data_IF_611448311110
#
_entry.id   IF_611448311110
#
_cell.length_a   1.000
_cell.length_b   1.000
_cell.length_c   1.000
_cell.angle_alpha   90.00
_cell.angle_beta   90.00
_cell.angle_gamma   90.00
#
_symmetry.space_group_name_H-M   'P 1'
#
loop_
_entity.id
_entity.type
_entity.pdbx_description
1 polymer ?
#
# COMPACT_ATOMS: atom_id res chain seq x y z
N UNK A 1 -0.88 -15.87 -17.39
CA UNK A 1 -1.71 -14.95 -16.88
C UNK A 1 -1.45 -13.65 -16.09
N UNK A 2 -1.71 -12.70 -16.51
CA UNK A 2 -1.16 -10.77 -16.22
C UNK A 2 -2.43 -10.23 -15.38
N UNK A 3 -1.93 -9.63 -14.75
CA UNK A 3 -3.46 -8.61 -14.44
C UNK A 3 -3.88 -8.11 -15.91
N UNK A 4 -5.04 -8.10 -15.50
CA UNK A 4 -5.94 -7.11 -16.49
C UNK A 4 -5.95 -5.26 -16.63
N UNK A 5 -5.25 -5.26 -18.02
CA UNK A 5 -4.72 -3.76 -18.48
C UNK A 5 -5.95 -2.59 -18.05
N UNK A 6 -7.30 -3.46 -18.28
CA UNK A 6 -8.50 -2.29 -17.74
C UNK A 6 -8.43 -1.93 -16.14
N UNK A 7 -8.23 -3.14 -15.48
CA UNK A 7 -8.20 -2.42 -14.35
C UNK A 7 -7.27 -2.31 -13.52
N UNK A 8 -5.71 -2.48 -14.32
CA UNK A 8 -4.40 -1.52 -14.21
C UNK A 8 -5.00 -0.37 -14.15
N UNK A 9 -5.49 -0.10 -15.28
CA UNK A 9 -6.00 1.52 -16.06
C UNK A 9 -6.38 2.92 -14.59
N UNK A 10 -7.67 1.84 -14.70
CA UNK A 10 -8.60 2.48 -13.96
C UNK A 10 -8.12 2.56 -12.47
N UNK A 11 -7.54 1.66 -11.73
CA UNK A 11 -6.42 1.59 -10.51
C UNK A 11 -5.94 3.00 -10.46
N UNK A 12 -4.72 2.73 -11.37
CA UNK A 12 -4.04 3.92 -11.11
C UNK A 12 -4.85 5.17 -11.29
N UNK A 13 -5.37 5.19 -12.37
CA UNK A 13 -6.12 6.47 -12.13
C UNK A 13 -6.96 7.16 -10.90
N UNK A 14 -7.24 6.27 -10.16
CA UNK A 14 -8.07 6.50 -8.93
C UNK A 14 -7.26 6.54 -7.69
N UNK A 15 -6.00 5.93 -7.89
CA UNK A 15 -4.54 6.42 -7.45
C UNK A 15 -4.34 8.11 -7.11
N UNK A 16 -4.06 8.31 -8.65
CA UNK A 16 -4.14 9.59 -9.00
C UNK A 16 -4.93 11.20 -8.17
N UNK A 17 -6.40 10.61 -8.40
CA UNK A 17 -7.51 11.14 -7.41
C UNK A 17 -6.93 10.98 -6.31
N UNK A 18 -7.17 10.33 -5.66
CA UNK A 18 -6.73 9.88 -3.93
C UNK A 18 -5.30 10.92 -3.54
N UNK A 19 -4.66 11.22 -4.33
CA UNK A 19 -3.57 11.60 -4.30
C UNK A 19 -4.11 13.20 -4.35
N UNK A 20 -4.89 13.80 -5.08
CA UNK A 20 -4.91 14.82 -5.52
C UNK A 20 -5.93 15.16 -4.06
N UNK A 21 -7.32 14.30 -4.04
CA UNK A 21 -7.87 14.38 -2.80
C UNK A 21 -6.99 14.74 -1.28
N UNK A 22 -5.50 14.31 -1.20
CA UNK A 22 -4.78 14.32 0.24
C UNK A 22 -5.20 13.08 0.54
N UNK A 23 -5.33 12.30 0.22
CA UNK A 23 -5.68 10.96 0.56
C UNK A 23 -4.54 9.77 0.34
N UNK A 24 -3.60 9.23 1.42
CA UNK A 24 -2.74 8.89 1.53
C UNK A 24 -2.80 7.09 0.88
N UNK A 25 -2.09 6.33 0.15
CA UNK A 25 -2.53 5.06 0.38
C UNK A 25 -1.19 4.29 0.73
N UNK A 26 -0.92 4.14 1.63
CA UNK A 26 -0.40 2.91 2.40
C UNK A 26 -0.55 1.31 1.62
N UNK A 27 0.48 0.64 0.87
CA UNK A 27 0.43 -0.56 0.65
C UNK A 27 1.07 -1.91 0.97
N UNK A 28 0.11 -3.05 1.76
CA UNK A 28 1.44 -3.88 2.06
C UNK A 28 1.03 -5.00 1.21
N UNK A 29 2.23 -5.67 0.98
CA UNK A 29 2.23 -6.53 -0.53
C UNK A 29 3.15 -7.83 -0.10
N UNK A 30 2.41 -8.77 0.40
CA UNK A 30 2.27 -10.04 0.78
C UNK A 30 2.89 -10.99 -0.54
N UNK A 31 2.52 -10.85 -1.61
CA UNK A 31 3.13 -11.79 -2.58
C UNK A 31 4.55 -11.24 -3.60
N UNK A 32 4.92 -12.48 -4.12
CA UNK A 32 5.92 -12.26 -5.11
C UNK A 32 5.89 -12.40 -6.33
N UNK A 33 4.93 -12.00 -6.79
CA UNK A 33 4.83 -11.99 -8.04
C UNK A 33 5.20 -10.86 -8.84
N UNK A 34 6.07 -11.16 -10.14
CA UNK A 34 6.97 -9.89 -10.11
C UNK A 34 5.88 -8.79 -10.78
N UNK A 35 4.53 -9.57 -11.61
CA UNK A 35 4.11 -8.11 -12.44
C UNK A 35 3.15 -7.67 -11.14
N UNK A 36 2.87 -7.85 -10.26
CA UNK A 36 2.24 -7.54 -9.24
C UNK A 36 2.95 -6.71 -8.04
N UNK A 37 4.19 -6.72 -8.35
CA UNK A 37 5.43 -5.89 -7.60
C UNK A 37 5.62 -4.18 -8.41
N UNK A 38 5.32 -4.51 -9.41
CA UNK A 38 5.28 -3.25 -10.61
C UNK A 38 4.44 -2.90 -10.62
N UNK A 39 3.58 -3.19 -10.24
CA UNK A 39 2.26 -2.79 -10.17
C UNK A 39 2.01 -2.22 -9.36
N UNK A 40 2.44 -2.70 -7.61
CA UNK A 40 2.33 -1.69 -6.83
C UNK A 40 3.74 -0.52 -6.33
N UNK A 41 4.66 -0.88 -7.15
CA UNK A 41 5.26 0.22 -7.48
C UNK A 41 4.95 1.26 -7.96
N UNK A 42 4.46 1.31 -9.00
CA UNK A 42 3.89 2.18 -9.62
C UNK A 42 2.23 3.16 -8.82
N UNK A 43 1.73 2.30 -8.12
CA UNK A 43 0.73 2.38 -7.11
C UNK A 43 1.45 3.84 -6.00
N UNK A 44 2.62 3.30 -5.93
CA UNK A 44 3.35 3.44 -4.71
C UNK A 44 3.97 5.31 -4.94
N UNK A 45 3.97 5.27 -6.15
CA UNK A 45 5.03 6.54 -7.03
C UNK A 45 4.20 7.42 -7.17
N UNK A 46 3.03 6.80 -7.18
CA UNK A 46 1.73 7.79 -7.31
C UNK A 46 0.99 8.37 -6.27
N UNK A 47 1.16 7.44 -5.00
CA UNK A 47 0.21 7.73 -4.18
C UNK A 47 1.33 8.56 -3.22
N UNK A 48 2.38 8.61 -3.06
CA UNK A 48 3.43 8.82 -2.21
C UNK A 48 3.46 8.50 -1.13
N UNK A 49 2.94 7.42 -0.63
CA UNK A 49 2.59 6.55 0.37
C UNK A 49 3.90 5.21 0.30
N UNK A 50 3.73 4.65 1.43
CA UNK A 50 5.00 3.67 1.19
C UNK A 50 3.90 2.51 1.28
N UNK A 51 5.28 1.73 0.54
CA UNK A 51 4.89 0.14 -0.32
C UNK A 51 5.38 -0.76 0.55
N UNK A 52 5.17 -2.17 1.69
CA UNK A 52 5.56 -2.71 2.29
C UNK A 52 5.73 -3.89 1.46
N UNK A 53 7.06 -4.07 1.18
CA UNK A 53 7.46 -5.50 0.85
C UNK A 53 7.45 -6.61 1.50
N UNK A 54 6.66 -7.98 2.42
CA UNK A 54 6.72 -8.14 3.67
C UNK A 54 6.16 -9.55 3.40
N UNK A 55 6.76 -10.49 4.46
CA UNK A 55 5.61 -11.89 4.68
C UNK A 55 4.46 -11.40 6.01
N UNK A 56 2.99 -12.43 5.88
CA UNK A 56 2.63 -11.99 6.33
C UNK A 56 2.87 -12.45 8.33
N UNK A 57 3.75 -12.60 8.33
CA UNK A 57 4.32 -12.43 9.85
C UNK A 57 4.83 -11.23 10.13
N UNK A 58 5.66 -10.64 9.62
CA UNK A 58 6.35 -9.65 9.41
C UNK A 58 5.15 -8.38 9.27
N UNK A 59 3.97 -8.80 8.83
CA UNK A 59 2.98 -7.93 8.42
C UNK A 59 2.42 -7.60 9.80
N UNK A 60 2.35 -8.67 10.15
CA UNK A 60 1.72 -8.84 11.79
C UNK A 60 2.68 -8.16 12.62
N UNK A 61 3.42 -8.35 12.79
CA UNK A 61 4.05 -7.49 13.77
C UNK A 61 4.36 -5.92 13.26
N UNK A 62 4.27 -5.24 11.93
CA UNK A 62 4.03 -4.15 11.87
C UNK A 62 2.60 -3.58 12.54
N UNK A 63 1.27 -4.19 11.73
CA UNK A 63 0.43 -3.70 12.07
C UNK A 63 0.40 -3.58 13.39
N UNK A 64 0.63 -4.35 14.30
CA UNK A 64 0.30 -4.97 15.85
C UNK A 64 1.35 -3.61 16.43
N UNK A 65 2.71 -3.54 16.01
CA UNK A 65 3.52 -2.11 16.91
C UNK A 65 3.14 -1.17 16.20
N UNK A 66 2.25 -0.72 15.38
CA UNK A 66 1.60 0.56 14.80
C UNK A 66 0.64 1.03 15.36
N UNK A 67 -0.14 -0.74 15.99
CA UNK A 67 -1.37 -0.25 16.76
C UNK A 67 -1.24 0.09 18.36
N UNK A 68 -0.18 -0.62 18.67
CA UNK A 68 0.49 -0.63 20.09
C UNK A 68 0.91 1.04 20.32
N UNK A 69 1.71 1.53 19.19
CA UNK A 69 2.16 2.89 19.34
C UNK A 69 1.01 3.99 19.69
N UNK A 70 0.16 4.12 18.32
CA UNK A 70 -0.74 4.77 18.50
C UNK A 70 -2.24 5.09 19.66
N UNK A 71 -1.99 3.58 19.97
CA UNK A 71 -2.54 3.09 21.60
C UNK A 71 -1.90 3.96 22.68
N UNK A 72 -0.62 4.09 22.54
CA UNK A 72 0.39 4.87 23.49
C UNK A 72 0.33 6.63 23.56
N UNK A 73 -0.40 7.13 22.39
CA UNK A 73 -0.51 8.22 22.06
C UNK A 73 -1.62 8.92 22.27
N UNK A 74 -2.06 8.71 23.39
CA UNK A 74 -3.55 8.78 24.42
C UNK A 74 -3.32 8.45 25.62
N UNK A 75 -2.94 9.61 26.30
CA UNK A 75 -2.09 10.87 27.69
C UNK A 75 -0.81 11.00 27.46
N UNK A 76 -1.44 12.56 27.45
CA UNK A 76 -0.27 13.58 28.06
C UNK A 76 -1.30 14.99 27.41
#
# INVERSE_FOLDING_TARGET
MGLDSTVIATTLREVANCRRAGILINTFMLARDRALVEFVKRVSEISKGKAYFTNTMTLGQFILMDFLKKKTQKIS
#
